data_IF_895649911101
#
_entry.id   IF_895649911101
#
_cell.length_a   1.000
_cell.length_b   1.000
_cell.length_c   1.000
_cell.angle_alpha   90.00
_cell.angle_beta   90.00
_cell.angle_gamma   90.00
#
_symmetry.space_group_name_H-M   'P 1'
#
loop_
_entity.id
_entity.type
_entity.pdbx_description
1 polymer ?
#
# COMPACT_ATOMS: atom_id res chain seq x y z
N UNK A 1 -30.93 33.96 40.29
CA UNK A 1 -29.94 33.53 39.12
C UNK A 1 -29.44 32.01 38.97
N UNK A 2 -29.91 31.54 37.72
CA UNK A 2 -29.74 30.23 37.25
C UNK A 2 -28.46 30.27 36.79
N UNK A 3 -27.57 29.43 37.70
CA UNK A 3 -26.06 29.23 36.78
C UNK A 3 -26.15 27.49 36.60
N UNK A 4 -26.46 27.39 35.21
CA UNK A 4 -26.66 25.81 34.35
C UNK A 4 -26.52 26.39 32.94
N UNK A 5 -26.20 25.37 32.47
CA UNK A 5 -26.08 25.09 31.08
C UNK A 5 -24.67 26.18 30.34
N UNK A 6 -23.85 25.57 30.41
CA UNK A 6 -21.89 26.00 29.41
C UNK A 6 -21.74 24.58 29.12
N UNK A 7 -21.73 23.68 29.92
CA UNK A 7 -21.05 22.60 29.41
C UNK A 7 -20.93 21.22 28.56
N UNK A 8 -22.64 21.69 28.54
CA UNK A 8 -23.46 20.39 27.61
C UNK A 8 -23.24 21.06 26.00
N UNK A 9 -22.71 22.40 25.44
CA UNK A 9 -22.90 22.71 24.35
C UNK A 9 -21.45 22.27 23.52
N UNK A 10 -20.53 21.93 24.29
CA UNK A 10 -19.39 21.69 23.67
C UNK A 10 -18.66 20.16 23.62
N UNK A 11 -19.68 19.09 24.18
CA UNK A 11 -19.98 17.61 24.11
C UNK A 11 -20.20 17.30 22.69
N UNK A 12 -21.17 17.91 21.94
CA UNK A 12 -21.76 18.18 20.99
C UNK A 12 -21.00 17.99 19.68
N UNK A 13 -20.37 18.54 19.11
CA UNK A 13 -19.37 18.74 18.20
C UNK A 13 -18.23 17.80 18.34
N UNK A 14 -17.96 17.32 19.78
CA UNK A 14 -16.91 16.61 19.63
C UNK A 14 -17.43 14.73 19.22
N UNK A 15 -18.65 14.72 19.79
CA UNK A 15 -19.44 13.51 19.36
C UNK A 15 -19.31 13.34 17.94
N UNK A 16 -20.05 14.66 17.69
CA UNK A 16 -20.37 14.56 15.84
C UNK A 16 -19.19 14.15 15.37
N UNK A 17 -17.73 14.62 15.73
CA UNK A 17 -16.61 14.42 15.04
C UNK A 17 -15.96 12.95 14.85
N UNK A 18 -16.45 12.32 16.07
CA UNK A 18 -16.16 10.50 16.11
C UNK A 18 -16.94 9.67 15.20
N UNK A 19 -17.62 10.71 14.77
CA UNK A 19 -18.85 9.31 13.33
C UNK A 19 -18.44 9.30 12.32
N UNK A 20 -17.87 10.91 12.22
CA UNK A 20 -17.42 10.76 10.58
C UNK A 20 -16.18 10.06 10.17
N UNK A 21 -15.12 9.35 10.67
CA UNK A 21 -14.26 8.53 10.35
C UNK A 21 -14.54 7.43 10.91
N UNK A 22 -15.42 5.91 10.30
CA UNK A 22 -15.47 4.75 10.39
C UNK A 22 -14.62 4.56 9.01
N UNK A 23 -13.49 4.89 9.36
CA UNK A 23 -12.95 3.62 7.97
C UNK A 23 -13.24 2.66 7.49
N UNK A 24 -13.68 2.03 6.17
CA UNK A 24 -14.18 0.70 5.72
C UNK A 24 -13.88 -0.80 6.65
N UNK A 25 -14.59 -0.84 6.62
CA UNK A 25 -14.26 -2.70 7.21
C UNK A 25 -13.23 -3.27 7.12
N UNK A 26 -12.19 -3.87 7.28
CA UNK A 26 -11.23 -4.90 7.31
C UNK A 26 -12.27 -6.18 6.15
N UNK A 27 -11.86 -6.15 4.98
CA UNK A 27 -12.93 -7.49 4.36
C UNK A 27 -11.51 -8.16 3.46
N UNK A 28 -10.52 -9.24 3.82
CA UNK A 28 -9.60 -9.93 3.44
C UNK A 28 -10.00 -10.08 1.94
N UNK A 29 -11.35 -10.46 1.66
CA UNK A 29 -11.80 -10.98 0.71
C UNK A 29 -11.87 -10.15 -0.75
N UNK A 30 -12.24 -8.87 -0.08
CA UNK A 30 -12.07 -7.71 -1.69
C UNK A 30 -11.21 -8.02 -2.59
N UNK A 31 -11.31 -7.42 -3.73
CA UNK A 31 -10.55 -7.53 -4.52
C UNK A 31 -10.50 -6.65 -5.62
N UNK A 32 -9.91 -6.21 -6.46
CA UNK A 32 -9.79 -5.47 -7.52
C UNK A 32 -9.82 -5.88 -9.19
N UNK A 33 -10.75 -5.89 -9.68
CA UNK A 33 -10.59 -6.65 -10.88
C UNK A 33 -9.41 -6.89 -12.02
N UNK A 34 -8.29 -5.24 -11.90
CA UNK A 34 -7.26 -5.70 -12.80
C UNK A 34 -6.26 -5.46 -12.08
N UNK A 35 -4.73 -5.98 -12.25
CA UNK A 35 -3.46 -5.94 -12.39
C UNK A 35 -2.40 -5.56 -13.72
N UNK A 36 -2.14 -4.14 -13.21
CA UNK A 36 -0.74 -3.97 -14.30
C UNK A 36 0.62 -4.32 -13.82
N UNK A 37 1.48 -4.65 -14.80
CA UNK A 37 2.34 -4.55 -14.98
C UNK A 37 3.69 -4.23 -15.04
N UNK A 38 4.96 -3.18 -14.33
CA UNK A 38 5.73 -2.33 -15.07
C UNK A 38 7.17 -2.66 -14.69
N UNK A 39 8.32 -2.95 -15.57
CA UNK A 39 9.24 -3.14 -15.02
C UNK A 39 10.44 -1.81 -15.65
N UNK A 40 11.36 -1.39 -14.10
CA UNK A 40 11.70 0.11 -14.07
C UNK A 40 13.05 -0.52 -13.89
N UNK A 41 14.14 0.42 -14.07
CA UNK A 41 14.98 0.48 -13.13
C UNK A 41 15.49 1.47 -12.87
N UNK A 42 16.05 1.44 -11.43
CA UNK A 42 16.40 3.20 -10.79
C UNK A 42 17.96 2.78 -10.47
N UNK A 43 18.85 3.61 -11.00
CA UNK A 43 19.86 3.92 -10.76
C UNK A 43 20.02 4.05 -9.14
N UNK A 44 20.91 4.35 -8.36
CA UNK A 44 21.40 4.80 -7.25
C UNK A 44 22.67 5.65 -7.63
N UNK A 45 22.95 6.40 -7.87
CA UNK A 45 24.13 7.51 -8.26
C UNK A 45 24.85 7.35 -7.23
N UNK A 46 24.74 7.55 -5.58
CA UNK A 46 26.01 6.96 -4.56
C UNK A 46 26.28 5.99 -4.70
N UNK A 47 25.98 4.40 -4.89
CA UNK A 47 26.58 3.31 -4.91
C UNK A 47 26.84 2.89 -6.21
N UNK A 48 26.80 4.03 -7.72
CA UNK A 48 27.05 3.66 -8.24
C UNK A 48 26.01 2.26 -8.96
N UNK A 49 25.04 1.67 -8.48
CA UNK A 49 24.38 0.64 -8.85
C UNK A 49 22.94 0.87 -9.28
N UNK A 50 22.67 -0.01 -10.43
CA UNK A 50 20.96 -0.29 -11.27
C UNK A 50 20.48 -1.21 -10.11
N UNK A 51 19.57 -1.00 -9.72
CA UNK A 51 18.46 -1.74 -9.06
C UNK A 51 17.10 -1.90 -9.80
N UNK A 52 17.28 -3.28 -10.82
CA UNK A 52 15.79 -3.86 -11.81
C UNK A 52 14.79 -4.07 -10.58
N UNK A 53 13.34 -3.29 -10.86
CA UNK A 53 12.26 -3.23 -10.01
C UNK A 53 11.08 -4.02 -11.02
N UNK A 54 10.52 -4.82 -10.50
CA UNK A 54 9.03 -5.07 -10.98
C UNK A 54 7.82 -4.53 -10.42
N UNK A 55 7.11 -4.17 -10.41
CA UNK A 55 6.12 -3.04 -9.85
C UNK A 55 4.61 -4.37 -10.49
N UNK A 56 3.99 -4.74 -9.46
CA UNK A 56 2.41 -4.59 -9.79
C UNK A 56 1.63 -3.36 -9.17
N UNK A 57 0.38 -3.14 -10.19
CA UNK A 57 -0.46 -2.11 -9.61
C UNK A 57 -2.18 -2.48 -9.80
N UNK A 58 -3.07 -1.72 -8.86
CA UNK A 58 -4.26 -2.22 -8.59
C UNK A 58 -4.52 -1.40 -9.83
N UNK A 59 -5.52 -1.84 -10.93
CA UNK A 59 -6.31 -1.05 -11.92
C UNK A 59 -7.51 -0.17 -10.92
N UNK A 60 -7.42 0.91 -11.63
CA UNK A 60 -8.52 1.89 -11.59
C UNK A 60 -8.18 2.41 -9.58
N UNK A 61 -6.66 2.44 -9.53
CA UNK A 61 -7.09 3.12 -8.23
C UNK A 61 -5.31 4.00 -8.53
N UNK A 62 -5.62 5.23 -7.87
CA UNK A 62 -4.72 6.44 -7.69
C UNK A 62 -3.53 6.49 -6.72
N UNK A 63 -4.29 6.27 -5.63
CA UNK A 63 -3.31 6.10 -4.16
C UNK A 63 -3.83 4.38 -3.23
N UNK A 64 -2.38 3.73 -3.08
CA UNK A 64 -2.26 2.75 -3.12
C UNK A 64 -1.22 2.29 -1.76
N UNK A 65 -1.50 1.65 -0.78
CA UNK A 65 -0.47 1.34 0.23
C UNK A 65 0.78 0.21 -0.44
N UNK A 66 2.01 0.98 -0.14
CA UNK A 66 3.19 -0.08 -1.01
C UNK A 66 3.84 -0.92 0.04
N UNK A 67 3.61 -2.08 -0.70
CA UNK A 67 4.81 -2.94 -0.19
C UNK A 67 5.96 -3.52 -1.11
N UNK A 68 7.18 -3.13 -0.55
CA UNK A 68 8.17 -3.62 -0.77
C UNK A 68 8.75 -5.34 -0.54
N UNK A 69 8.99 -6.24 -1.63
CA UNK A 69 9.40 -7.59 -1.73
C UNK A 69 11.02 -7.65 -2.38
N UNK A 70 11.83 -8.69 -1.02
CA UNK A 70 13.11 -8.88 -1.33
C UNK A 70 12.77 -10.46 -1.68
N UNK A 71 13.36 -10.76 -2.54
CA UNK A 71 13.45 -12.77 -2.80
C UNK A 71 14.55 -13.06 -2.38
N UNK A 72 14.92 -14.25 -1.58
CA UNK A 72 15.92 -14.96 -1.09
C UNK A 72 17.14 -14.93 -2.10
N UNK A 73 18.23 -15.89 -1.88
CA UNK A 73 19.79 -15.96 -2.38
C UNK A 73 18.77 -17.32 -3.45
N UNK A 74 19.72 -16.86 -4.83
CA UNK A 74 19.16 -17.29 -6.20
C UNK A 74 17.96 -17.43 -6.56
N UNK A 75 17.52 -15.79 -6.14
CA UNK A 75 15.92 -15.56 -6.33
C UNK A 75 16.10 -14.58 -7.73
N UNK A 76 14.56 -14.28 -8.05
CA UNK A 76 14.55 -13.24 -8.99
C UNK A 76 13.67 -12.33 -8.47
N UNK A 77 13.33 -11.07 -9.39
CA UNK A 77 11.91 -10.01 -9.08
C UNK A 77 10.60 -10.83 -9.51
N UNK A 78 10.92 -11.72 -10.44
CA UNK A 78 10.27 -12.47 -11.44
C UNK A 78 9.50 -13.95 -10.47
N UNK A 79 10.04 -14.21 -9.46
CA UNK A 79 10.42 -15.89 -9.02
C UNK A 79 9.33 -16.02 -8.35
N UNK A 80 8.57 -15.18 -7.76
CA UNK A 80 7.50 -14.91 -6.60
C UNK A 80 6.13 -14.02 -7.10
N UNK A 81 5.73 -13.89 -8.70
CA UNK A 81 4.50 -13.40 -9.25
C UNK A 81 3.39 -13.22 -8.33
N UNK A 82 2.99 -14.96 -8.10
CA UNK A 82 1.89 -14.91 -7.43
C UNK A 82 1.56 -14.26 -6.00
N UNK A 83 2.36 -13.88 -5.22
CA UNK A 83 2.75 -13.13 -4.48
C UNK A 83 2.49 -11.39 -4.83
N UNK A 84 3.05 -11.20 -5.83
CA UNK A 84 2.86 -10.02 -6.53
C UNK A 84 1.23 -9.65 -7.16
N UNK A 85 0.82 -10.99 -7.70
CA UNK A 85 -0.59 -10.49 -8.16
C UNK A 85 -1.97 -11.01 -7.03
N UNK A 86 -1.59 -11.28 -5.70
CA UNK A 86 -2.41 -11.56 -4.58
C UNK A 86 -2.46 -10.06 -4.05
N UNK A 87 -1.43 -9.46 -3.90
CA UNK A 87 -1.64 -8.06 -3.05
C UNK A 87 -1.74 -7.11 -4.36
N UNK A 88 -1.40 -6.80 -5.33
CA UNK A 88 -2.27 -5.90 -5.92
C UNK A 88 -3.54 -6.08 -6.24
N UNK A 89 -4.34 -7.53 -6.50
CA UNK A 89 -5.73 -7.43 -6.56
C UNK A 89 -6.31 -7.45 -5.10
N UNK A 90 -5.67 -7.32 -3.87
CA UNK A 90 -6.18 -6.42 -2.72
C UNK A 90 -5.77 -4.99 -2.51
N UNK A 91 -5.54 -4.16 -3.63
CA UNK A 91 -5.10 -2.75 -3.27
C UNK A 91 -4.21 -2.22 -3.27
N UNK A 92 -3.11 -3.43 -3.16
CA UNK A 92 -1.47 -2.90 -2.62
C UNK A 92 -0.49 -2.54 -4.08
N UNK A 93 0.25 -1.57 -3.75
CA UNK A 93 0.96 -1.27 -5.37
C UNK A 93 2.52 -2.80 -4.43
N UNK A 94 2.89 -3.48 -5.20
CA UNK A 94 3.74 -4.20 -4.46
C UNK A 94 5.04 -4.08 -5.51
N UNK A 95 6.01 -3.98 -5.05
CA UNK A 95 7.47 -3.57 -5.71
C UNK A 95 8.45 -5.08 -5.25
N UNK A 96 8.75 -5.22 -6.66
CA UNK A 96 9.39 -6.88 -6.40
C UNK A 96 10.97 -6.10 -6.88
N UNK A 97 12.35 -6.44 -6.27
CA UNK A 97 13.25 -6.03 -6.24
C UNK A 97 14.34 -7.09 -6.45
N UNK A 98 15.06 -6.22 -7.72
CA UNK A 98 16.02 -7.63 -8.20
C UNK A 98 17.62 -7.15 -7.83
N UNK A 99 17.81 -8.14 -6.50
CA UNK A 99 19.21 -8.06 -6.09
C UNK A 99 20.64 -8.49 -6.98
N UNK A 100 21.02 -7.77 -7.64
CA UNK A 100 21.72 -8.39 -9.06
C UNK A 100 22.99 -8.70 -8.16
N UNK A 101 23.71 -10.32 -8.50
CA UNK A 101 24.73 -10.68 -8.38
C UNK A 101 24.74 -11.62 -6.70
N UNK A 102 22.77 -11.67 -6.44
CA UNK A 102 22.40 -12.60 -5.70
C UNK A 102 21.16 -13.32 -6.60
N UNK A 103 21.28 -13.74 -7.80
CA UNK A 103 20.34 -14.17 -8.67
C UNK A 103 20.83 -15.66 -8.92
#
# INVERSE_FOLDING_TARGET
MNFMSSHLLLCVPVFLFALVFQGKAYDPLETFEGIETLDRTIKDKSRDRSIPLRFYFPVGTTNSPVILFSHGLGGSRNGSSYLGKHWAGRGYVAVFMQHVGSD
#
